data_IF_940688385028
#
_entry.id   IF_940688385028
#
_cell.length_a   1.000
_cell.length_b   1.000
_cell.length_c   1.000
_cell.angle_alpha   90.00
_cell.angle_beta   90.00
_cell.angle_gamma   90.00
#
_symmetry.space_group_name_H-M   'P 1'
#
loop_
_entity.id
_entity.type
_entity.pdbx_description
1 polymer ?
#
# COMPACT_ATOMS: atom_id res chain seq x y z
N UNK A 1 16.11 48.78 31.39
CA UNK A 1 14.96 48.29 30.72
C UNK A 1 15.49 48.15 29.30
N UNK A 2 15.85 46.96 29.37
CA UNK A 2 16.20 46.38 27.55
C UNK A 2 16.10 45.12 27.97
N UNK A 3 15.23 44.45 27.88
CA UNK A 3 14.52 43.24 27.13
C UNK A 3 14.72 42.73 25.66
N UNK A 4 15.94 41.88 25.07
CA UNK A 4 15.99 41.41 23.66
C UNK A 4 14.99 40.77 23.53
N UNK A 5 14.54 41.21 22.38
CA UNK A 5 13.60 40.83 21.60
C UNK A 5 13.69 39.61 20.83
N UNK A 6 14.96 39.03 20.68
CA UNK A 6 15.35 38.07 20.44
C UNK A 6 15.34 36.28 20.41
N UNK A 7 14.90 36.20 22.30
CA UNK A 7 14.58 35.24 22.73
C UNK A 7 13.34 34.86 22.71
N UNK A 8 12.10 35.14 22.09
CA UNK A 8 10.89 34.97 22.22
C UNK A 8 10.35 33.41 20.92
N UNK A 9 10.36 32.76 20.93
CA UNK A 9 10.41 30.96 20.38
C UNK A 9 9.04 31.76 19.14
N UNK A 10 8.10 32.25 19.48
CA UNK A 10 6.91 32.82 18.70
C UNK A 10 7.29 33.56 17.61
N UNK A 11 8.57 34.24 17.85
CA UNK A 11 9.26 35.16 16.70
C UNK A 11 10.33 34.04 15.89
N UNK A 12 10.59 33.10 16.16
CA UNK A 12 11.28 32.31 15.49
C UNK A 12 10.36 31.64 14.47
N UNK A 13 9.35 31.24 14.66
CA UNK A 13 8.14 31.05 14.16
C UNK A 13 7.63 31.76 12.99
N UNK A 14 7.23 33.03 13.46
CA UNK A 14 7.12 33.90 12.26
C UNK A 14 8.36 34.10 11.59
N UNK A 15 9.23 34.04 11.96
CA UNK A 15 10.26 34.18 10.48
C UNK A 15 10.59 33.10 10.30
N UNK A 16 10.30 32.01 10.30
CA UNK A 16 10.30 30.63 9.58
C UNK A 16 9.01 30.82 9.05
N UNK A 17 8.18 31.12 9.13
CA UNK A 17 6.72 30.96 8.13
C UNK A 17 6.64 32.18 7.28
N UNK A 18 7.71 33.29 7.79
CA UNK A 18 7.80 34.51 6.28
C UNK A 18 8.91 33.72 5.11
N UNK A 19 10.06 32.62 5.81
CA UNK A 19 10.98 32.37 5.03
C UNK A 19 10.24 31.14 4.34
N UNK A 20 9.24 30.40 4.28
CA UNK A 20 8.25 29.77 3.67
C UNK A 20 7.36 30.00 3.02
N UNK A 21 6.78 31.46 3.11
CA UNK A 21 5.99 32.15 2.30
C UNK A 21 6.93 32.72 0.96
N UNK A 22 8.14 33.41 1.42
CA UNK A 22 8.85 33.78 -0.03
C UNK A 22 9.30 32.35 -0.70
N UNK A 23 9.63 31.66 0.15
CA UNK A 23 10.08 30.06 -0.92
C UNK A 23 9.51 29.97 -1.79
N UNK A 24 7.77 30.40 -1.33
CA UNK A 24 6.66 29.89 -2.25
C UNK A 24 6.48 30.49 -3.53
N UNK A 25 6.53 31.94 -3.10
CA UNK A 25 6.22 32.93 -4.07
C UNK A 25 7.18 33.11 -4.92
N UNK A 26 8.65 32.18 -4.32
CA UNK A 26 9.66 32.55 -5.53
C UNK A 26 9.52 31.13 -6.48
N UNK A 27 9.22 29.88 -5.49
CA UNK A 27 8.79 29.04 -6.44
C UNK A 27 7.05 29.43 -7.75
N UNK A 28 6.25 29.90 -7.18
CA UNK A 28 5.32 30.43 -7.73
C UNK A 28 5.68 31.48 -9.10
N UNK A 29 6.59 32.00 -9.02
CA UNK A 29 7.18 33.34 -10.21
C UNK A 29 7.99 32.13 -11.26
N UNK A 30 8.51 31.37 -10.78
CA UNK A 30 9.59 30.38 -11.36
C UNK A 30 8.46 29.87 -12.37
N UNK A 31 7.48 29.29 -11.85
CA UNK A 31 5.99 28.45 -12.82
C UNK A 31 5.57 29.10 -13.73
N UNK A 32 4.81 30.33 -13.06
CA UNK A 32 4.49 31.40 -14.01
C UNK A 32 5.21 31.52 -15.41
N UNK A 33 6.80 32.32 -14.95
CA UNK A 33 7.63 32.17 -16.05
C UNK A 33 7.79 31.29 -16.89
N UNK A 34 7.82 30.35 -16.62
CA UNK A 34 7.72 28.83 -17.81
C UNK A 34 6.68 28.42 -18.22
N UNK A 35 5.52 29.02 -18.01
CA UNK A 35 4.09 29.40 -18.52
C UNK A 35 3.75 30.10 -19.73
N UNK A 36 5.06 30.61 -19.87
CA UNK A 36 5.05 32.09 -21.05
C UNK A 36 5.76 31.46 -21.86
N UNK A 37 6.75 30.59 -21.95
CA UNK A 37 7.59 30.19 -22.58
C UNK A 37 7.40 28.94 -23.47
N UNK A 38 6.24 28.24 -22.62
CA UNK A 38 5.79 27.16 -23.34
C UNK A 38 4.26 27.46 -24.70
N UNK A 39 3.74 28.48 -24.37
CA UNK A 39 2.93 29.30 -25.20
C UNK A 39 3.54 29.35 -26.74
N UNK A 40 5.13 29.44 -26.80
CA UNK A 40 5.60 30.82 -27.98
C UNK A 40 6.16 28.90 -29.06
N UNK A 41 6.07 27.90 -28.46
CA UNK A 41 6.62 27.00 -29.21
C UNK A 41 5.42 25.63 -30.00
N UNK A 42 4.59 26.34 -30.25
CA UNK A 42 2.98 25.35 -31.40
C UNK A 42 3.24 26.34 -32.78
N UNK A 43 4.79 26.67 -33.44
CA UNK A 43 4.51 26.54 -34.54
C UNK A 43 5.55 25.31 -35.07
N UNK A 44 4.59 24.38 -35.91
CA UNK A 44 5.24 23.42 -36.63
C UNK A 44 6.34 23.39 -37.73
N UNK A 45 6.87 23.33 -37.44
CA UNK A 45 8.10 22.49 -38.72
C UNK A 45 8.77 20.99 -38.41
N UNK A 46 7.81 19.94 -39.33
CA UNK A 46 8.56 19.17 -39.84
C UNK A 46 9.46 19.41 -41.27
N UNK A 47 11.03 18.69 -41.13
CA UNK A 47 11.51 18.10 -42.12
C UNK A 47 12.96 17.12 -41.46
N UNK A 48 12.83 15.78 -42.02
CA UNK A 48 14.40 15.39 -41.97
C UNK A 48 15.40 15.87 -42.54
N UNK A 49 16.68 15.65 -41.98
CA UNK A 49 17.87 15.45 -42.79
C UNK A 49 18.90 14.62 -41.44
N UNK A 50 20.02 14.01 -42.27
CA UNK A 50 21.05 13.05 -41.88
C UNK A 50 21.67 14.32 -41.53
N UNK A 51 23.15 13.84 -41.14
CA UNK A 51 24.90 14.88 -41.21
C UNK A 51 25.02 15.20 -40.13
N UNK A 52 26.23 14.70 -39.14
CA UNK A 52 26.60 15.62 -37.91
C UNK A 52 27.41 17.01 -38.49
N UNK A 53 27.70 17.51 -37.10
CA UNK A 53 28.52 18.80 -36.96
C UNK A 53 28.75 19.15 -35.74
N UNK A 54 29.77 18.99 -35.13
CA UNK A 54 30.07 19.61 -33.51
C UNK A 54 30.01 20.99 -33.56
N UNK A 55 29.50 21.63 -33.15
CA UNK A 55 28.66 23.02 -32.35
C UNK A 55 29.58 23.44 -31.20
N UNK A 56 30.69 23.74 -31.10
CA UNK A 56 31.80 24.31 -29.98
C UNK A 56 31.16 25.41 -28.92
N UNK A 57 31.14 25.12 -27.94
CA UNK A 57 31.26 26.12 -26.90
C UNK A 57 31.59 27.20 -27.25
N UNK A 58 31.00 28.62 -27.10
CA UNK A 58 31.84 29.93 -26.75
C UNK A 58 31.48 30.15 -25.53
N UNK A 59 32.19 30.35 -24.93
CA UNK A 59 32.78 30.68 -23.12
C UNK A 59 32.24 31.89 -23.43
N UNK A 60 31.51 32.63 -22.53
CA UNK A 60 31.65 34.13 -21.67
C UNK A 60 31.03 34.15 -20.82
N UNK A 61 31.27 34.41 -19.24
CA UNK A 61 30.96 34.73 -18.17
C UNK A 61 32.09 34.01 -16.89
N UNK A 62 32.63 34.22 -16.39
CA UNK A 62 33.38 33.51 -15.35
C UNK A 62 33.36 34.19 -14.09
N UNK A 63 32.36 34.73 -13.83
CA UNK A 63 32.21 35.47 -12.39
C UNK A 63 30.90 35.03 -11.80
N UNK A 64 30.09 34.24 -12.78
CA UNK A 64 28.81 34.18 -12.13
C UNK A 64 28.97 32.40 -11.47
N UNK A 65 30.29 31.58 -11.62
CA UNK A 65 30.83 30.65 -11.52
C UNK A 65 30.84 29.88 -10.45
N UNK A 66 32.02 30.94 -9.60
CA UNK A 66 32.31 30.99 -7.98
C UNK A 66 31.10 30.83 -7.36
N UNK A 67 30.32 31.60 -7.47
CA UNK A 67 28.74 32.13 -6.35
C UNK A 67 27.96 30.79 -6.20
N UNK A 68 27.56 30.07 -7.42
CA UNK A 68 26.97 28.96 -7.76
C UNK A 68 27.54 28.62 -7.39
N UNK A 69 28.67 27.86 -7.71
CA UNK A 69 29.06 26.61 -7.04
C UNK A 69 29.52 26.45 -5.28
N UNK A 70 29.54 27.43 -4.87
CA UNK A 70 29.62 27.43 -3.50
C UNK A 70 28.01 27.30 -2.52
N UNK A 71 27.14 27.74 -3.52
CA UNK A 71 25.75 27.45 -3.24
C UNK A 71 24.81 25.90 -3.49
N UNK A 72 25.47 25.04 -4.50
CA UNK A 72 25.48 24.02 -5.05
C UNK A 72 26.13 23.33 -3.49
N UNK A 73 27.16 23.34 -3.34
CA UNK A 73 27.55 22.50 -2.32
C UNK A 73 27.46 22.82 -1.04
N UNK A 74 26.68 23.91 -0.55
CA UNK A 74 25.85 24.12 0.20
C UNK A 74 24.20 23.19 0.61
N UNK A 75 23.60 22.62 -1.14
CA UNK A 75 22.35 22.78 -0.98
C UNK A 75 22.72 21.01 -0.69
N UNK A 76 23.99 20.58 -1.56
CA UNK A 76 23.98 18.86 -1.46
C UNK A 76 24.21 18.66 -0.31
N UNK A 77 25.30 19.41 0.52
CA UNK A 77 25.55 19.14 1.74
C UNK A 77 24.89 18.88 2.83
N UNK A 78 23.39 19.62 2.57
CA UNK A 78 22.11 19.75 3.54
C UNK A 78 21.38 18.53 3.17
N UNK A 79 21.53 18.10 2.00
CA UNK A 79 20.58 17.19 1.05
C UNK A 79 20.81 16.13 1.83
N UNK A 80 22.43 15.59 1.50
CA UNK A 80 22.84 14.56 1.97
C UNK A 80 22.96 14.01 3.29
N UNK A 81 22.94 15.23 4.23
CA UNK A 81 22.66 15.50 5.91
C UNK A 81 21.08 15.13 6.37
N UNK A 82 20.42 15.43 5.34
CA UNK A 82 18.82 15.29 5.27
C UNK A 82 18.57 14.04 5.23
N UNK A 83 19.36 12.69 5.05
CA UNK A 83 19.11 11.06 4.51
C UNK A 83 20.25 10.28 5.41
N UNK A 84 19.45 9.46 6.28
CA UNK A 84 20.83 8.72 6.99
C UNK A 84 21.57 8.21 5.99
N UNK A 85 20.43 7.48 5.18
CA UNK A 85 21.43 6.12 4.04
C UNK A 85 22.37 7.06 3.31
N UNK A 86 21.99 7.89 2.56
CA UNK A 86 23.06 8.65 1.81
C UNK A 86 24.26 9.82 2.82
N UNK A 87 24.37 10.14 4.00
CA UNK A 87 25.00 10.21 4.86
C UNK A 87 26.40 9.30 5.13
N UNK A 88 25.27 7.58 5.38
CA UNK A 88 26.30 6.56 4.94
C UNK A 88 27.09 6.22 4.26
N UNK A 89 26.62 6.53 3.07
CA UNK A 89 26.72 6.02 1.69
C UNK A 89 28.36 7.35 1.11
N UNK A 90 28.41 8.41 1.25
CA UNK A 90 28.96 9.31 1.34
C UNK A 90 30.34 9.54 2.44
N UNK A 91 29.96 8.86 3.71
CA UNK A 91 31.44 8.32 4.52
C UNK A 91 31.74 7.20 4.27
N UNK A 92 31.60 6.07 3.61
CA UNK A 92 31.49 4.89 3.14
C UNK A 92 33.21 4.47 1.91
N UNK A 93 32.95 6.23 1.27
CA UNK A 93 33.67 6.45 -0.10
C UNK A 93 35.00 6.99 0.30
N UNK A 94 34.85 7.57 1.60
CA UNK A 94 35.80 9.13 2.27
C UNK A 94 37.50 8.53 2.84
N UNK A 95 38.19 7.67 1.78
CA UNK A 95 39.54 7.74 2.03
C UNK A 95 40.02 7.94 0.25
N UNK A 96 40.33 9.26 -0.60
CA UNK A 96 41.42 9.32 -0.85
C UNK A 96 41.32 10.42 -2.29
N UNK A 97 42.20 11.36 -2.39
CA UNK A 97 42.12 12.69 -3.48
C UNK A 97 40.71 13.59 -3.60
N UNK A 98 41.27 14.50 -3.41
CA UNK A 98 41.18 16.27 -3.69
C UNK A 98 41.24 16.11 -5.14
N UNK A 99 39.99 16.03 -5.99
CA UNK A 99 40.16 16.62 -7.34
C UNK A 99 38.20 17.09 -7.79
N UNK A 100 38.32 17.93 -8.08
CA UNK A 100 37.09 18.33 -8.53
C UNK A 100 36.70 17.47 -10.22
N UNK A 101 37.08 17.09 -10.72
CA UNK A 101 36.77 15.53 -11.82
C UNK A 101 35.50 14.54 -11.61
N UNK A 102 35.47 14.51 -10.17
CA UNK A 102 34.96 12.88 -9.75
C UNK A 102 33.39 13.29 -9.95
N UNK A 103 33.34 14.43 -9.14
CA UNK A 103 31.70 15.65 -9.18
C UNK A 103 30.99 15.23 -10.08
N UNK A 104 31.35 15.90 -11.25
CA UNK A 104 30.78 15.57 -12.63
C UNK A 104 30.30 14.00 -13.19
N UNK A 105 31.54 13.42 -13.17
CA UNK A 105 31.24 11.79 -13.02
C UNK A 105 30.24 11.18 -11.94
N UNK A 106 30.23 11.46 -11.11
CA UNK A 106 28.86 11.52 -9.98
C UNK A 106 28.16 12.25 -10.29
N UNK A 107 27.88 13.00 -10.52
CA UNK A 107 26.61 13.76 -10.96
C UNK A 107 25.92 13.53 -12.35
N UNK A 108 26.90 13.19 -13.02
CA UNK A 108 25.96 12.40 -14.13
C UNK A 108 25.71 10.79 -14.22
N UNK A 109 26.49 9.90 -13.39
CA UNK A 109 26.04 8.77 -12.48
C UNK A 109 24.73 8.60 -12.21
N UNK A 110 24.86 9.97 -10.68
CA UNK A 110 23.66 10.03 -10.26
C UNK A 110 21.92 10.64 -11.24
N UNK A 111 22.31 11.41 -11.68
CA UNK A 111 21.14 11.63 -12.64
C UNK A 111 20.82 10.62 -13.97
N UNK A 112 22.03 10.11 -14.75
CA UNK A 112 21.74 8.91 -15.17
C UNK A 112 20.72 7.65 -14.24
N UNK A 113 21.14 7.42 -13.02
CA UNK A 113 20.55 6.98 -12.20
C UNK A 113 19.19 7.42 -11.25
N UNK A 114 18.65 8.70 -11.31
CA UNK A 114 17.94 9.28 -10.58
C UNK A 114 16.70 10.18 -11.29
N UNK A 115 17.38 9.38 -12.72
CA UNK A 115 16.43 10.17 -14.34
C UNK A 115 15.62 11.40 -13.32
N UNK A 116 15.38 12.47 -13.73
CA UNK A 116 14.89 13.85 -12.97
C UNK A 116 13.64 13.84 -13.17
N UNK A 117 13.60 13.83 -14.69
CA UNK A 117 12.36 13.71 -15.55
C UNK A 117 11.39 13.06 -14.80
N UNK A 118 11.88 11.74 -14.52
CA UNK A 118 10.67 10.60 -13.84
C UNK A 118 10.79 10.75 -11.75
N UNK A 119 11.85 11.77 -11.38
CA UNK A 119 11.80 11.93 -9.68
C UNK A 119 10.53 13.23 -9.88
N UNK A 120 10.91 14.37 -10.51
CA UNK A 120 9.75 15.59 -10.70
C UNK A 120 8.58 15.05 -10.60
N UNK A 121 8.74 13.80 -11.34
CA UNK A 121 6.77 13.61 -12.16
C UNK A 121 6.74 12.73 -10.47
N UNK A 122 7.13 12.05 -10.12
CA UNK A 122 7.00 11.09 -9.17
C UNK A 122 6.65 12.04 -7.53
N UNK A 123 7.35 13.48 -7.38
CA UNK A 123 7.41 14.06 -6.29
C UNK A 123 6.02 15.24 -6.62
N UNK A 124 5.79 15.53 -7.67
CA UNK A 124 4.74 16.88 -8.01
C UNK A 124 3.95 16.45 -9.24
N UNK A 125 2.68 15.41 -8.78
CA UNK A 125 2.03 15.22 -9.82
C UNK A 125 0.81 16.05 -10.12
N UNK A 126 0.55 16.97 -9.39
CA UNK A 126 -0.45 17.96 -9.84
C UNK A 126 -0.03 19.25 -10.74
N UNK A 127 0.91 19.21 -10.79
CA UNK A 127 1.94 20.25 -11.78
C UNK A 127 1.88 20.10 -13.25
N UNK A 128 1.96 18.72 -13.29
CA UNK A 128 1.99 18.38 -14.93
C UNK A 128 0.75 17.75 -15.70
N UNK A 129 -0.57 17.42 -14.39
CA UNK A 129 -1.64 17.22 -15.29
C UNK A 129 -2.58 18.38 -15.56
N UNK A 130 -1.89 19.36 -15.53
CA UNK A 130 -2.94 20.71 -16.28
C UNK A 130 -2.63 20.30 -18.01
N UNK A 131 -1.53 19.81 -18.15
CA UNK A 131 -1.76 19.75 -19.60
C UNK A 131 -2.16 18.96 -20.67
N UNK A 132 -1.97 17.82 -19.71
CA UNK A 132 -3.00 16.21 -19.91
C UNK A 132 -4.56 16.47 -20.09
N UNK A 133 -5.04 17.16 -18.73
CA UNK A 133 -6.70 17.51 -18.68
C UNK A 133 -7.00 18.34 -20.08
N UNK A 134 -6.24 19.09 -20.68
CA UNK A 134 -6.48 20.27 -22.16
C UNK A 134 -6.49 19.14 -23.14
N UNK A 135 -5.72 18.43 -23.01
CA UNK A 135 -6.08 17.36 -24.46
C UNK A 135 -6.83 16.08 -24.33
N UNK A 136 -7.20 16.12 -23.24
CA UNK A 136 -8.17 14.81 -23.09
C UNK A 136 -9.98 15.97 -23.18
N UNK A 137 -10.00 16.44 -22.28
CA UNK A 137 -11.26 17.31 -22.62
C UNK A 137 -11.46 17.45 -24.14
N UNK A 138 -10.89 17.98 -24.89
CA UNK A 138 -11.46 18.15 -26.63
C UNK A 138 -11.44 16.82 -27.23
N UNK A 139 -11.31 16.00 -26.66
CA UNK A 139 -11.28 14.05 -27.38
C UNK A 139 -13.10 13.72 -27.06
N UNK A 140 -13.33 13.80 -25.93
CA UNK A 140 -14.50 13.43 -25.23
C UNK A 140 -15.74 14.17 -25.18
N UNK A 141 -15.44 15.41 -25.97
CA UNK A 141 -16.48 16.43 -26.26
C UNK A 141 -17.49 16.05 -27.58
N UNK A 142 -16.06 15.50 -28.64
CA UNK A 142 -16.50 14.47 -29.51
C UNK A 142 -17.72 13.32 -29.85
N UNK A 143 -17.82 12.41 -29.24
CA UNK A 143 -18.78 11.29 -28.85
C UNK A 143 -19.88 10.96 -28.65
N UNK A 144 -20.74 11.58 -27.56
CA UNK A 144 -21.97 12.10 -26.91
C UNK A 144 -22.48 12.70 -27.91
N UNK A 145 -22.93 12.83 -29.46
CA UNK A 145 -24.10 12.98 -30.41
C UNK A 145 -24.14 12.28 -31.54
N UNK A 146 -24.95 10.85 -30.63
CA UNK A 146 -25.92 10.20 -31.89
C UNK A 146 -26.32 9.70 -31.17
N UNK A 147 -27.99 9.38 -30.95
CA UNK A 147 -28.92 8.34 -31.60
C UNK A 147 -29.05 7.57 -30.09
N UNK A 148 -30.08 7.63 -29.79
CA UNK A 148 -31.43 6.44 -28.96
C UNK A 148 -31.54 5.18 -30.06
N UNK A 149 -31.54 3.90 -29.29
CA UNK A 149 -32.85 3.08 -29.87
C UNK A 149 -32.54 1.73 -29.04
N UNK A 150 -33.42 1.20 -28.55
CA UNK A 150 -34.18 -0.10 -27.78
C UNK A 150 -33.89 -1.11 -27.47
N UNK A 151 -33.95 -1.39 -26.05
CA UNK A 151 -34.27 -2.96 -26.02
C UNK A 151 -34.35 -4.18 -26.49
N UNK A 152 -33.37 -5.31 -26.69
CA UNK A 152 -33.75 -6.78 -26.37
C UNK A 152 -32.80 -7.77 -26.15
N UNK A 153 -33.54 -8.53 -25.46
CA UNK A 153 -32.35 -9.33 -24.49
C UNK A 153 -32.38 -10.62 -25.58
N UNK A 154 -30.99 -11.56 -25.28
CA UNK A 154 -30.93 -12.82 -25.22
C UNK A 154 -29.57 -13.62 -25.26
N UNK A 155 -30.03 -14.51 -24.21
CA UNK A 155 -28.72 -16.08 -24.11
C UNK A 155 -28.04 -16.25 -25.10
N UNK A 156 -26.92 -16.49 -24.99
CA UNK A 156 -25.98 -17.89 -25.13
C UNK A 156 -24.38 -17.81 -24.82
N UNK A 157 -23.58 -18.55 -24.10
CA UNK A 157 -22.48 -19.43 -23.84
C UNK A 157 -21.43 -18.93 -24.83
N UNK A 158 -20.16 -18.67 -24.53
CA UNK A 158 -19.17 -19.75 -24.68
C UNK A 158 -17.67 -18.67 -25.28
N UNK A 159 -16.87 -18.89 -24.70
CA UNK A 159 -15.29 -18.77 -24.52
C UNK A 159 -14.82 -17.07 -25.65
N UNK A 160 -13.30 -17.23 -25.05
CA UNK A 160 -12.32 -16.14 -25.67
C UNK A 160 -12.28 -14.86 -24.90
N UNK A 161 -12.20 -14.46 -23.88
CA UNK A 161 -11.21 -13.19 -23.16
C UNK A 161 -9.85 -13.38 -23.63
N UNK A 162 -10.06 -12.65 -24.72
CA UNK A 162 -8.61 -12.15 -25.27
C UNK A 162 -7.67 -11.32 -24.34
N UNK A 163 -6.80 -11.60 -24.35
CA UNK A 163 -5.56 -10.71 -23.48
C UNK A 163 -5.40 -9.48 -24.03
N UNK A 164 -6.64 -8.81 -23.23
CA UNK A 164 -5.40 -7.12 -23.14
C UNK A 164 -4.26 -7.07 -22.83
N UNK A 165 -3.50 -6.34 -23.42
CA UNK A 165 -1.34 -6.47 -23.54
C UNK A 165 -1.59 -4.87 -22.13
N UNK A 166 -1.77 -5.51 -20.98
CA UNK A 166 -1.89 -4.38 -19.98
C UNK A 166 -0.55 -4.14 -19.45
N UNK A 167 0.31 -3.09 -20.42
CA UNK A 167 0.90 -2.52 -19.37
C UNK A 167 2.21 -2.63 -18.42
N UNK A 168 3.52 -3.64 -18.87
CA UNK A 168 4.77 -3.94 -18.01
C UNK A 168 5.25 -2.72 -17.64
N UNK A 169 4.79 -1.46 -17.51
CA UNK A 169 5.61 -0.44 -17.29
C UNK A 169 5.28 0.07 -15.58
N UNK A 170 5.90 -0.29 -14.85
CA UNK A 170 6.42 -0.08 -13.62
C UNK A 170 5.18 0.03 -12.70
N UNK A 171 4.77 -1.52 -12.11
CA UNK A 171 4.80 -1.53 -10.67
C UNK A 171 5.71 -0.84 -9.72
N UNK A 172 5.67 -0.28 -8.74
CA UNK A 172 6.53 -0.27 -7.45
C UNK A 172 6.38 -0.78 -6.75
N UNK A 173 6.63 -1.92 -6.19
CA UNK A 173 6.51 -2.58 -4.82
C UNK A 173 7.83 -2.07 -4.03
N UNK A 174 7.61 -1.01 -3.08
CA UNK A 174 8.31 -1.20 -1.63
C UNK A 174 7.62 -0.98 -0.72
N UNK A 175 7.68 -2.37 0.34
CA UNK A 175 7.62 -2.84 1.25
C UNK A 175 7.23 -1.45 2.47
N UNK A 176 5.92 -1.87 2.87
CA UNK A 176 5.99 -1.02 4.30
C UNK A 176 6.71 -1.60 5.33
N UNK A 177 7.44 -0.79 5.83
CA UNK A 177 8.34 -0.65 7.11
C UNK A 177 7.38 -1.45 8.13
N UNK A 178 6.39 -1.12 8.66
CA UNK A 178 5.61 -1.36 9.49
C UNK A 178 4.98 -3.35 9.03
N UNK A 179 5.64 -3.80 8.07
CA UNK A 179 4.65 -4.64 7.56
C UNK A 179 5.98 -5.53 7.38
N UNK A 180 7.23 -5.32 7.20
CA UNK A 180 8.42 -6.06 7.03
C UNK A 180 9.12 -6.19 8.16
N UNK A 181 8.58 -5.79 9.65
CA UNK A 181 8.95 -6.07 10.95
C UNK A 181 8.73 -6.99 11.46
N UNK A 182 9.21 -8.38 11.78
CA UNK A 182 8.49 -9.17 12.86
C UNK A 182 7.58 -8.92 14.22
N UNK A 183 6.10 -9.30 14.77
CA UNK A 183 5.42 -8.70 15.12
C UNK A 183 5.81 -10.04 16.64
N UNK A 184 5.18 -9.23 17.58
CA UNK A 184 5.11 -10.40 18.97
C UNK A 184 3.93 -11.15 19.15
N UNK A 185 4.23 -12.12 19.67
CA UNK A 185 3.35 -13.13 19.53
C UNK A 185 2.42 -12.38 20.76
N UNK A 186 0.58 -12.02 20.51
CA UNK A 186 0.72 -11.82 22.24
C UNK A 186 -0.07 -13.32 22.86
N UNK A 187 0.72 -13.47 23.93
CA UNK A 187 0.73 -14.41 25.00
C UNK A 187 -0.47 -14.14 25.83
N UNK A 188 -1.21 -15.57 25.30
CA UNK A 188 -2.65 -15.61 26.11
C UNK A 188 -2.04 -16.16 27.21
N UNK A 189 -2.20 -15.70 28.77
CA UNK A 189 -2.13 -16.26 29.97
C UNK A 189 -2.81 -17.55 29.86
N UNK A 190 -2.15 -18.73 29.77
CA UNK A 190 -2.81 -20.09 30.35
C UNK A 190 -3.87 -21.07 28.92
N UNK A 191 -2.39 -22.12 28.81
CA UNK A 191 -2.53 -23.11 28.43
C UNK A 191 -3.81 -24.34 28.82
N UNK A 192 -5.14 -23.37 28.76
CA UNK A 192 -6.13 -24.61 29.42
C UNK A 192 -6.94 -24.87 28.28
N UNK A 193 -7.67 -26.53 28.43
CA UNK A 193 -8.48 -26.68 27.39
C UNK A 193 -9.96 -25.96 26.71
N UNK A 194 -9.76 -25.92 25.41
CA UNK A 194 -10.50 -25.31 24.39
C UNK A 194 -11.97 -24.63 25.17
N UNK A 195 -12.62 -25.78 25.82
CA UNK A 195 -14.15 -25.55 26.54
C UNK A 195 -14.16 -24.45 27.68
N UNK A 196 -12.43 -24.41 28.28
CA UNK A 196 -13.03 -23.51 29.49
C UNK A 196 -12.16 -22.49 29.11
N UNK A 197 -11.34 -22.10 27.90
CA UNK A 197 -11.04 -20.78 27.22
C UNK A 197 -12.19 -19.66 27.32
N UNK A 198 -13.32 -20.38 26.23
CA UNK A 198 -14.65 -19.52 25.96
C UNK A 198 -15.26 -18.78 27.46
N UNK A 199 -15.13 -19.60 28.59
CA UNK A 199 -15.71 -19.16 29.26
C UNK A 199 -14.88 -18.34 30.21
N UNK A 200 -13.74 -18.25 29.70
CA UNK A 200 -12.64 -17.19 31.01
C UNK A 200 -12.33 -15.70 29.88
N UNK A 201 -12.79 -16.00 28.72
CA UNK A 201 -12.18 -14.32 27.60
C UNK A 201 -13.02 -13.56 27.80
N UNK A 202 -13.00 -12.25 27.89
CA UNK A 202 -13.35 -11.23 27.40
C UNK A 202 -14.40 -11.24 26.30
N UNK A 203 -15.91 -11.31 26.28
CA UNK A 203 -16.43 -11.53 24.68
C UNK A 203 -16.81 -10.38 24.22
N UNK A 204 -16.33 -10.14 23.07
CA UNK A 204 -16.87 -8.79 22.61
C UNK A 204 -18.01 -8.39 22.58
N UNK A 205 -18.48 -7.17 22.69
CA UNK A 205 -19.90 -5.94 23.02
C UNK A 205 -20.73 -6.87 21.37
N UNK A 206 -22.42 -6.96 22.29
CA UNK A 206 -22.92 -7.48 21.18
C UNK A 206 -23.60 -6.18 20.06
N UNK A 207 -23.58 -6.81 18.61
CA UNK A 207 -24.07 -5.28 17.77
C UNK A 207 -25.22 -5.64 17.08
N UNK A 208 -26.26 -4.37 17.07
CA UNK A 208 -27.37 -4.99 16.09
C UNK A 208 -27.07 -4.29 14.89
N UNK A 209 -27.50 -5.60 13.58
CA UNK A 209 -27.14 -5.44 12.30
C UNK A 209 -28.23 -5.41 11.72
N UNK A 210 -29.02 -5.04 10.40
CA UNK A 210 -29.79 -5.56 9.52
C UNK A 210 -29.36 -6.76 8.62
N UNK A 211 -29.71 -7.67 9.41
CA UNK A 211 -29.50 -8.87 8.68
C UNK A 211 -29.43 -9.12 7.39
N UNK A 212 -30.72 -8.44 6.83
CA UNK A 212 -31.35 -8.46 5.37
C UNK A 212 -30.39 -7.46 4.52
N UNK A 213 -29.12 -6.98 5.05
CA UNK A 213 -28.02 -5.87 4.13
C UNK A 213 -27.06 -6.33 4.28
N UNK A 214 -26.11 -5.72 3.84
CA UNK A 214 -24.57 -5.94 3.70
C UNK A 214 -24.35 -5.50 5.39
N UNK A 215 -23.69 -6.71 6.02
CA UNK A 215 -23.14 -6.12 7.33
C UNK A 215 -21.53 -6.16 7.67
N UNK A 216 -21.01 -6.96 6.48
CA UNK A 216 -19.39 -7.30 6.69
C UNK A 216 -19.04 -6.68 5.51
N UNK A 217 -18.11 -6.38 5.80
CA UNK A 217 -16.75 -6.19 4.34
C UNK A 217 -15.94 -6.88 4.88
N UNK A 218 -15.50 -7.55 3.47
CA UNK A 218 -14.41 -8.14 3.42
C UNK A 218 -13.57 -7.40 1.75
N UNK A 219 -12.63 -6.67 2.45
CA UNK A 219 -11.44 -5.99 1.38
C UNK A 219 -10.20 -6.66 1.75
N UNK A 220 -8.54 -5.82 0.84
CA UNK A 220 -7.80 -6.93 0.77
C UNK A 220 -6.88 -5.30 0.59
N UNK A 221 -6.06 -4.71 1.45
CA UNK A 221 -5.21 -3.73 1.26
C UNK A 221 -4.09 -4.07 0.54
N UNK A 222 -3.82 -5.50 0.60
CA UNK A 222 -2.44 -6.25 -0.57
C UNK A 222 -3.11 -6.85 -1.20
N UNK A 223 -3.89 -6.84 -2.15
CA UNK A 223 -4.82 -7.41 -3.00
C UNK A 223 -3.37 -8.61 -4.37
N UNK A 224 -2.52 -8.04 -4.61
CA UNK A 224 -2.02 -8.92 -5.17
C UNK A 224 -0.59 -10.10 -4.37
N UNK A 225 -0.69 -10.34 -3.33
CA UNK A 225 0.00 -10.99 -2.37
C UNK A 225 -0.56 -12.50 -3.03
N UNK A 226 0.86 -13.33 -3.33
CA UNK A 226 0.40 -14.37 -4.36
C UNK A 226 1.27 -15.88 -3.53
N UNK A 227 0.34 -16.67 -3.65
CA UNK A 227 0.45 -17.86 -3.37
C UNK A 227 1.42 -19.11 -4.57
N UNK A 228 1.99 -20.16 -3.94
CA UNK A 228 2.53 -21.01 -4.69
C UNK A 228 1.88 -21.16 -5.46
N UNK A 229 1.77 -21.60 -7.09
CA UNK A 229 3.48 -21.92 -7.28
C UNK A 229 4.08 -21.06 -8.52
N UNK A 230 3.61 -18.98 -7.78
CA UNK A 230 3.74 -18.08 -8.44
C UNK A 230 5.44 -18.04 -8.00
N UNK A 231 5.63 -18.10 -8.92
CA UNK A 231 8.01 -18.04 -8.15
C UNK A 231 8.62 -17.02 -8.73
N UNK A 232 7.80 -16.82 -10.21
CA UNK A 232 8.55 -14.94 -10.78
C UNK A 232 7.97 -13.78 -9.32
N UNK A 233 8.81 -13.10 -9.36
CA UNK A 233 8.27 -12.17 -7.97
C UNK A 233 8.25 -12.33 -6.57
N UNK A 234 8.24 -14.12 -6.65
CA UNK A 234 7.20 -14.59 -5.59
C UNK A 234 6.42 -13.83 -4.43
N UNK A 235 6.15 -12.33 -4.27
CA UNK A 235 5.66 -12.05 -3.36
C UNK A 235 4.10 -11.42 -3.86
N UNK A 236 4.23 -11.28 -5.61
CA UNK A 236 3.37 -10.47 -5.63
C UNK A 236 2.79 -11.26 -7.38
N UNK A 237 1.34 -11.19 -7.49
CA UNK A 237 0.57 -11.36 -8.81
C UNK A 237 -0.47 -10.87 -8.99
N UNK A 238 -1.27 -10.43 -10.16
CA UNK A 238 -2.28 -9.98 -10.22
C UNK A 238 -3.58 -11.29 -11.29
N UNK A 239 -2.40 -12.37 -11.38
CA UNK A 239 -3.45 -13.42 -11.63
C UNK A 239 -4.37 -14.38 -10.83
N UNK A 240 -5.39 -13.33 -10.74
CA UNK A 240 -6.56 -14.06 -9.76
C UNK A 240 -6.52 -15.16 -8.54
N UNK A 241 -6.64 -16.27 -9.56
CA UNK A 241 -6.12 -17.78 -9.13
C UNK A 241 -5.31 -17.93 -8.26
N UNK A 242 -4.86 -17.26 -7.78
CA UNK A 242 -3.21 -17.16 -7.12
C UNK A 242 -2.60 -16.47 -6.01
N UNK A 243 -4.00 -15.30 -5.97
CA UNK A 243 -3.93 -14.02 -5.08
C UNK A 243 -4.85 -14.34 -3.80
N UNK A 244 -4.98 -13.46 -2.76
CA UNK A 244 -5.24 -13.35 -1.82
C UNK A 244 -7.18 -13.13 -2.30
N UNK A 245 -6.97 -12.07 -3.09
CA UNK A 245 -8.69 -12.03 -3.83
C UNK A 245 -9.57 -13.17 -3.86
N UNK A 246 -8.57 -14.50 -4.39
CA UNK A 246 -8.93 -15.52 -4.94
C UNK A 246 -9.83 -15.96 -2.97
N UNK A 247 -8.58 -15.96 -2.05
CA UNK A 247 -8.69 -16.37 -0.93
C UNK A 247 -10.20 -15.46 0.06
N UNK A 248 -9.95 -14.38 -0.30
CA UNK A 248 -11.26 -13.17 0.16
C UNK A 248 -12.81 -13.63 -0.53
N UNK A 249 -12.89 -14.18 -1.59
CA UNK A 249 -13.57 -14.78 -2.21
C UNK A 249 -14.49 -16.03 -1.49
N UNK A 250 -13.59 -16.69 -1.82
CA UNK A 250 -14.06 -18.32 -0.77
C UNK A 250 -14.44 -17.89 0.65
N UNK A 251 -14.17 -17.26 1.53
CA UNK A 251 -14.46 -16.74 2.73
C UNK A 251 -15.69 -16.23 2.63
N UNK A 252 -15.87 -15.14 1.77
CA UNK A 252 -17.37 -14.68 1.46
C UNK A 252 -18.38 -15.65 0.86
N UNK A 253 -18.23 -16.79 0.07
CA UNK A 253 -19.07 -17.67 -0.63
C UNK A 253 -19.51 -18.36 0.81
N UNK A 254 -18.03 -19.01 1.51
CA UNK A 254 -18.51 -19.65 3.02
C UNK A 254 -19.78 -18.60 3.78
N UNK A 255 -19.17 -17.62 4.31
CA UNK A 255 -20.28 -17.25 5.42
C UNK A 255 -21.50 -16.80 4.39
N UNK A 256 -21.61 -16.57 3.04
CA UNK A 256 -22.90 -16.46 1.92
C UNK A 256 -23.79 -17.71 2.52
N UNK A 257 -23.14 -18.89 2.37
CA UNK A 257 -23.83 -20.05 2.53
C UNK A 257 -24.36 -20.63 4.15
N UNK A 258 -23.80 -19.92 4.98
CA UNK A 258 -24.03 -19.99 6.56
C UNK A 258 -24.98 -18.48 6.40
N UNK A 259 -25.60 -17.93 5.49
CA UNK A 259 -26.84 -17.02 5.46
C UNK A 259 -26.49 -15.36 5.62
N UNK A 260 -25.06 -15.14 6.04
CA UNK A 260 -24.80 -14.01 6.40
C UNK A 260 -24.51 -12.92 4.84
N UNK A 261 -24.75 -11.78 5.06
CA UNK A 261 -24.62 -10.65 4.07
C UNK A 261 -23.78 -9.97 3.93
N UNK A 262 -23.07 -10.24 2.94
CA UNK A 262 -21.47 -9.46 2.51
C UNK A 262 -21.23 -8.42 1.26
N UNK A 263 -20.35 -7.53 1.86
CA UNK A 263 -19.99 -6.77 0.57
C UNK A 263 -18.38 -6.84 0.47
N UNK A 264 -18.30 -7.79 -0.28
CA UNK A 264 -16.69 -8.01 -1.03
C UNK A 264 -15.93 -6.81 -2.08
N UNK A 265 -15.34 -6.68 -1.61
CA UNK A 265 -14.09 -5.28 -2.90
C UNK A 265 -13.39 -6.21 -3.00
N UNK A 266 -13.31 -6.61 -4.37
CA UNK A 266 -12.48 -7.31 -4.98
C UNK A 266 -11.70 -6.25 -5.92
N UNK A 267 -10.85 -5.75 -5.57
CA UNK A 267 -10.08 -4.14 -6.22
C UNK A 267 -8.60 -4.36 -5.89
N UNK A 268 -7.35 -4.41 -6.41
CA UNK A 268 -6.18 -4.29 -5.99
C UNK A 268 -5.45 -2.79 -5.40
N UNK A 269 -5.52 -2.54 -3.68
CA UNK A 269 -5.15 -1.31 -3.59
C UNK A 269 -4.12 -0.96 -3.91
N UNK A 270 -3.03 -2.06 -4.29
CA UNK A 270 -1.35 -1.73 -4.04
C UNK A 270 -0.91 -1.84 -5.38
N UNK A 271 -1.98 -1.11 -6.62
CA UNK A 271 -1.16 -0.79 -7.90
C UNK A 271 -1.72 0.25 -8.03
N UNK A 272 -1.02 1.22 -8.70
CA UNK A 272 0.07 1.03 -9.61
C UNK A 272 1.00 0.83 -8.12
N UNK A 273 0.94 1.28 -6.96
CA UNK A 273 1.75 1.48 -5.96
C UNK A 273 1.82 0.58 -4.31
N UNK A 274 2.63 0.01 -3.98
CA UNK A 274 2.29 -1.19 -2.82
C UNK A 274 2.22 -0.47 -1.41
N UNK A 275 3.22 0.62 -1.39
CA UNK A 275 3.43 2.06 -0.55
C UNK A 275 2.41 2.94 0.07
N UNK A 276 1.27 2.69 -1.14
CA UNK A 276 0.06 3.73 -0.98
C UNK A 276 -1.17 2.64 -0.59
N UNK A 277 -1.09 1.32 -1.04
CA UNK A 277 -1.76 0.09 -0.36
C UNK A 277 -3.06 0.80 0.35
N UNK A 278 -2.62 0.97 1.88
CA UNK A 278 -3.70 1.25 2.91
C UNK A 278 -4.49 2.25 3.02
N UNK A 279 -3.30 4.10 2.39
CA UNK A 279 -4.56 4.69 1.74
C UNK A 279 -5.32 4.67 1.07
N UNK A 280 -4.58 3.67 -0.44
CA UNK A 280 -5.81 3.35 -1.50
C UNK A 280 -7.12 2.52 -0.66
N UNK A 281 -6.81 1.85 -0.07
CA UNK A 281 -8.05 0.55 0.76
C UNK A 281 -8.79 1.37 1.83
N UNK A 282 -7.95 2.40 2.70
CA UNK A 282 -9.16 3.58 3.52
C UNK A 282 -9.48 3.80 2.62
N UNK A 283 -9.50 4.62 1.93
CA UNK A 283 -10.34 5.22 0.67
C UNK A 283 -11.67 4.52 0.40
N UNK A 284 -11.09 3.36 -0.09
CA UNK A 284 -12.68 2.43 -0.18
C UNK A 284 -13.74 2.06 1.18
N UNK A 285 -12.59 1.51 2.18
CA UNK A 285 -13.55 1.14 3.28
C UNK A 285 -14.09 2.73 3.78
N UNK A 286 -13.96 3.53 3.43
CA UNK A 286 -14.80 4.74 3.84
C UNK A 286 -16.06 4.81 2.92
N UNK A 287 -15.56 4.68 1.85
CA UNK A 287 -16.44 4.84 0.69
C UNK A 287 -17.65 3.90 1.04
N UNK A 288 -17.60 2.60 1.58
CA UNK A 288 -18.21 1.95 1.10
C UNK A 288 -18.97 1.88 3.26
N UNK A 289 -18.38 2.16 3.60
CA UNK A 289 -18.92 2.25 5.31
C UNK A 289 -20.00 3.26 5.37
N UNK A 290 -19.59 4.29 4.35
CA UNK A 290 -20.15 5.87 4.46
C UNK A 290 -21.65 5.52 3.61
N UNK A 291 -21.76 5.23 2.23
CA UNK A 291 -22.83 4.45 1.56
C UNK A 291 -23.74 3.02 2.36
N UNK A 292 -23.26 2.56 3.29
CA UNK A 292 -23.90 1.24 4.02
C UNK A 292 -23.23 1.44 5.43
N UNK A 293 -24.11 2.13 6.45
CA UNK A 293 -23.90 1.97 7.58
C UNK A 293 -24.15 0.87 8.52
N UNK A 294 -24.98 -0.03 7.85
CA UNK A 294 -24.75 -1.44 8.32
C UNK A 294 -23.60 -2.32 8.23
N UNK A 295 -22.66 -1.85 8.01
CA UNK A 295 -21.42 -2.47 7.97
C UNK A 295 -20.63 -1.86 9.17
N UNK A 296 -20.81 -3.36 10.01
CA UNK A 296 -20.23 -3.54 11.14
C UNK A 296 -18.84 -4.20 11.57
N UNK A 297 -18.61 -5.21 10.81
CA UNK A 297 -17.78 -6.37 10.81
C UNK A 297 -16.55 -6.16 9.49
N UNK A 298 -15.34 -5.96 9.31
CA UNK A 298 -14.54 -5.47 8.74
C UNK A 298 -13.46 -7.02 8.75
N UNK A 299 -13.16 -7.56 7.79
CA UNK A 299 -12.43 -8.20 7.52
C UNK A 299 -11.40 -7.69 6.61
N UNK A 300 -9.79 -7.37 6.74
CA UNK A 300 -8.73 -6.96 5.86
C UNK A 300 -8.21 -8.68 5.52
N UNK A 301 -8.34 -8.96 4.16
CA UNK A 301 -7.69 -10.56 4.30
C UNK A 301 -6.15 -10.89 3.43
N UNK A 302 -5.50 -11.19 3.71
CA UNK A 302 -3.71 -11.38 3.66
C UNK A 302 -3.25 -12.17 3.27
N UNK A 303 -2.44 -12.26 3.02
CA UNK A 303 -0.94 -13.36 3.77
C UNK A 303 0.30 -13.41 4.13
N UNK A 304 0.44 -13.99 4.95
CA UNK A 304 2.43 -13.73 5.64
C UNK A 304 2.99 -13.71 4.72
N UNK A 305 4.35 -12.84 4.75
CA UNK A 305 5.60 -12.87 4.12
C UNK A 305 6.51 -12.92 4.75
N UNK A 306 7.16 -14.36 4.15
CA UNK A 306 8.39 -14.98 5.11
C UNK A 306 9.55 -14.75 3.65
N UNK A 307 10.81 -13.82 4.27
CA UNK A 307 11.53 -14.10 3.32
C UNK A 307 12.56 -14.87 3.13
N UNK A 308 12.98 -15.35 2.01
CA UNK A 308 13.86 -16.43 1.64
C UNK A 308 15.08 -16.87 2.55
N UNK A 309 15.37 -16.02 3.11
CA UNK A 309 16.60 -15.60 3.96
C UNK A 309 16.12 -15.58 5.79
N UNK A 310 15.07 -15.49 5.91
CA UNK A 310 14.34 -15.62 7.46
C UNK A 310 15.47 -17.09 7.61
N UNK A 311 15.44 -16.21 9.31
CA UNK A 311 16.47 -16.90 10.05
C UNK A 311 15.47 -18.22 11.02
N UNK A 312 14.16 -18.12 11.07
CA UNK A 312 13.13 -18.45 11.14
C UNK A 312 12.32 -19.63 10.15
N UNK A 313 12.50 -19.47 8.79
CA UNK A 313 12.27 -20.08 7.58
C UNK A 313 12.01 -22.02 8.20
N UNK A 314 12.71 -22.46 8.46
CA UNK A 314 12.02 -23.99 9.14
C UNK A 314 10.79 -24.36 9.89
N UNK A 315 11.06 -23.19 10.84
CA UNK A 315 10.03 -22.87 11.62
C UNK A 315 8.85 -22.64 11.13
N UNK A 316 8.64 -21.25 9.76
CA UNK A 316 7.71 -20.99 9.20
C UNK A 316 7.19 -21.84 8.64
N UNK A 317 8.20 -22.88 8.02
CA UNK A 317 7.55 -24.02 6.89
C UNK A 317 6.55 -25.16 7.56
N UNK A 318 7.30 -25.65 9.01
CA UNK A 318 6.60 -26.37 9.85
C UNK A 318 5.35 -25.54 10.19
N UNK A 319 5.20 -24.65 10.33
CA UNK A 319 4.09 -24.08 11.25
C UNK A 319 3.00 -23.52 10.27
N UNK A 320 3.65 -24.06 8.85
CA UNK A 320 2.62 -22.98 7.43
C UNK A 320 1.31 -23.93 7.42
N UNK A 321 1.32 -25.10 7.73
CA UNK A 321 -0.14 -25.92 7.53
C UNK A 321 -0.20 -27.12 8.37
N UNK A 322 -1.04 -27.64 8.56
CA UNK A 322 -1.69 -28.30 9.29
C UNK A 322 -2.80 -29.42 8.47
N UNK A 323 -3.06 -30.81 8.92
CA UNK A 323 -3.56 -31.74 8.10
C UNK A 323 -5.56 -31.31 9.09
N UNK A 324 -6.25 -31.26 8.36
CA UNK A 324 -7.41 -31.54 8.96
C UNK A 324 -8.21 -32.30 8.06
N UNK A 325 -8.95 -33.04 8.19
CA UNK A 325 -10.08 -34.05 7.83
C UNK A 325 -9.12 -34.75 6.20
N UNK A 326 -7.83 -35.00 6.37
CA UNK A 326 -7.49 -35.54 5.57
C UNK A 326 -6.51 -35.31 4.80
N UNK A 327 -7.22 -32.92 4.43
CA UNK A 327 -6.17 -32.17 3.65
C UNK A 327 -5.46 -31.27 4.06
N UNK A 328 -4.11 -31.29 3.28
CA UNK A 328 -3.44 -29.96 3.60
C UNK A 328 -3.99 -28.68 3.81
N UNK A 329 -4.21 -27.71 5.00
CA UNK A 329 -4.76 -26.24 4.74
C UNK A 329 -3.52 -25.57 5.61
N UNK A 330 -3.64 -24.29 4.68
CA UNK A 330 -2.39 -23.15 5.54
C UNK A 330 -2.84 -22.88 6.75
N UNK A 331 -2.17 -22.79 7.79
CA UNK A 331 -2.43 -22.18 9.06
C UNK A 331 -2.78 -20.27 8.49
N UNK A 332 -3.81 -19.78 9.61
CA UNK A 332 -3.61 -18.05 9.66
C UNK A 332 -3.17 -17.47 11.14
N UNK A 333 -3.27 -16.04 10.53
CA UNK A 333 -2.70 -15.33 12.14
C UNK A 333 -3.45 -14.19 12.18
N UNK A 334 -3.51 -13.84 13.43
CA UNK A 334 -4.68 -12.37 13.02
C UNK A 334 -3.56 -11.59 13.55
N UNK A 335 -3.61 -9.90 12.74
CA UNK A 335 -2.12 -9.21 13.16
C UNK A 335 -2.85 -7.99 13.88
N UNK A 336 -2.22 -7.00 14.34
CA UNK A 336 -2.81 -5.93 15.32
C UNK A 336 -1.59 -4.99 15.15
N UNK A 337 -2.10 -3.94 14.52
CA UNK A 337 -1.22 -2.39 14.63
C UNK A 337 -1.65 -1.50 15.98
N UNK A 338 -0.30 -1.58 16.99
CA UNK A 338 -0.36 -1.23 18.55
C UNK A 338 -0.78 0.08 18.45
N UNK A 339 -0.87 1.13 17.23
CA UNK A 339 -1.07 2.39 17.43
C UNK A 339 -2.36 2.82 17.15
N UNK A 340 -3.41 1.75 16.90
CA UNK A 340 -5.18 1.62 16.99
C UNK A 340 -5.30 2.45 18.04
N UNK A 341 -6.75 3.81 17.92
CA UNK A 341 -6.81 4.00 18.74
C UNK A 341 -8.12 2.81 19.67
N UNK A 342 -8.58 1.85 18.87
CA UNK A 342 -9.07 1.27 19.23
C UNK A 342 -8.94 0.00 20.02
N UNK A 343 -7.90 -0.35 19.71
CA UNK A 343 -7.01 -1.46 19.99
C UNK A 343 -7.47 -2.51 21.07
N UNK A 344 -7.91 -1.95 22.15
CA UNK A 344 -7.81 -2.83 23.47
C UNK A 344 -9.37 -3.88 22.50
N UNK A 345 -10.13 -3.45 21.64
CA UNK A 345 -11.24 -3.61 21.31
C UNK A 345 -11.07 -4.85 20.50
N UNK A 346 -10.08 -4.39 19.71
CA UNK A 346 -9.39 -5.51 18.21
C UNK A 346 -8.86 -6.58 19.20
N UNK A 347 -8.07 -6.27 20.29
CA UNK A 347 -7.57 -7.58 20.68
C UNK A 347 -8.31 -8.67 20.99
N UNK A 348 -9.45 -7.73 21.44
CA UNK A 348 -10.92 -8.68 22.42
C UNK A 348 -11.71 -9.23 21.33
N UNK A 349 -11.96 -8.85 20.21
CA UNK A 349 -12.19 -9.39 19.09
C UNK A 349 -11.47 -10.22 18.36
N UNK A 350 -9.70 -10.28 18.20
CA UNK A 350 -9.44 -11.04 17.84
C UNK A 350 -9.15 -12.30 18.77
N UNK A 351 -9.09 -12.21 20.15
CA UNK A 351 -8.89 -13.15 20.76
C UNK A 351 -9.96 -13.99 20.46
N UNK A 352 -11.19 -13.40 20.48
CA UNK A 352 -12.59 -14.14 20.61
C UNK A 352 -12.61 -15.54 19.03
N UNK A 353 -12.15 -14.71 18.03
CA UNK A 353 -12.03 -15.19 16.87
C UNK A 353 -11.44 -16.33 16.91
N UNK A 354 -9.83 -16.38 17.90
CA UNK A 354 -8.83 -17.17 17.77
C UNK A 354 -9.37 -18.57 18.69
N UNK A 355 -10.08 -18.06 19.79
CA UNK A 355 -10.41 -19.52 20.93
C UNK A 355 -11.76 -20.15 20.39
N UNK A 356 -12.66 -19.15 19.16
CA UNK A 356 -13.28 -20.09 18.16
C UNK A 356 -12.49 -21.50 17.45
N UNK A 357 -11.59 -20.25 16.66
CA UNK A 357 -10.97 -21.32 15.72
C UNK A 357 -10.08 -22.79 16.64
N UNK A 358 -9.66 -22.55 17.76
CA UNK A 358 -9.56 -23.20 18.17
C UNK A 358 -9.93 -24.60 18.97
N UNK A 359 -11.42 -24.26 18.99
CA UNK A 359 -12.40 -24.66 19.56
C UNK A 359 -12.75 -25.65 18.24
N UNK A 360 -13.18 -25.25 17.41
CA UNK A 360 -13.49 -25.79 16.05
C UNK A 360 -12.24 -26.68 15.27
N UNK A 361 -11.39 -26.26 15.23
CA UNK A 361 -10.18 -26.70 14.35
C UNK A 361 -8.84 -26.49 15.15
N UNK A 362 -8.52 -26.97 15.83
CA UNK A 362 -6.89 -27.68 16.94
C UNK A 362 -6.13 -26.98 16.22
N UNK A 363 -4.79 -25.64 16.62
CA UNK A 363 -4.29 -25.08 15.67
C UNK A 363 -4.25 -24.72 14.47
N UNK A 364 -5.27 -24.49 13.87
CA UNK A 364 -5.65 -23.81 12.70
C UNK A 364 -5.48 -22.23 12.74
N UNK A 365 -5.25 -21.70 13.81
CA UNK A 365 -5.28 -20.39 13.92
C UNK A 365 -3.70 -20.08 15.30
N UNK A 366 -2.47 -20.15 14.25
CA UNK A 366 -1.16 -19.88 14.68
C UNK A 366 -0.95 -18.80 16.36
N UNK A 367 -1.97 -17.88 16.11
CA UNK A 367 -1.94 -17.04 16.84
C UNK A 367 -2.50 -15.46 16.88
N UNK A 368 -2.07 -14.46 17.22
CA UNK A 368 -2.38 -13.21 17.17
C UNK A 368 -1.31 -12.71 17.58
N UNK A 369 -0.46 -12.05 16.50
CA UNK A 369 0.26 -11.03 16.06
C UNK A 369 0.38 -9.75 16.10
N UNK A 370 1.07 -9.01 17.39
CA UNK A 370 1.12 -7.41 17.27
C UNK A 370 3.00 -7.42 16.24
N UNK A 371 2.22 -5.98 15.80
CA UNK A 371 3.43 -5.65 15.46
C UNK A 371 4.14 -4.67 15.83
N UNK A 372 5.60 -3.97 15.71
CA UNK A 372 6.08 -3.37 16.69
C UNK A 372 5.61 -1.90 16.48
N UNK A 373 5.05 -1.21 14.92
CA UNK A 373 4.50 0.00 15.06
C UNK A 373 3.71 -0.50 13.87
N UNK A 374 2.68 0.81 13.37
CA UNK A 374 2.22 1.10 12.27
C UNK A 374 0.34 1.17 13.05
N UNK A 375 -0.10 1.74 12.24
CA UNK A 375 -1.56 2.52 12.43
C UNK A 375 -2.07 1.70 10.93
N UNK A 376 -2.33 0.27 11.07
CA UNK A 376 -3.73 0.18 9.75
C UNK A 376 -4.69 0.19 9.77
N UNK A 377 -5.65 -0.12 9.19
CA UNK A 377 -6.86 1.02 8.84
C UNK A 377 -8.08 0.42 9.87
N UNK A 378 -7.34 -0.75 10.95
CA UNK A 378 -8.32 -1.48 11.83
C UNK A 378 -9.22 -0.48 13.07
N UNK A 379 -8.81 0.70 13.17
CA UNK A 379 -9.40 1.57 13.74
C UNK A 379 -10.96 1.94 12.87
N UNK A 380 -11.13 1.57 11.71
CA UNK A 380 -12.85 1.51 10.91
C UNK A 380 -13.88 0.78 11.80
N UNK A 381 -13.23 -0.17 12.68
CA UNK A 381 -14.54 -0.76 13.21
C UNK A 381 -13.75 -1.43 14.68
N UNK A 382 -14.51 -2.12 15.68
CA UNK A 382 -13.80 -2.34 16.87
C UNK A 382 -14.27 -3.79 16.30
N UNK A 383 -14.91 -3.97 15.28
CA UNK A 383 -15.00 -5.19 15.01
C UNK A 383 -13.87 -5.39 13.73
N UNK A 384 -13.34 -5.30 13.78
CA UNK A 384 -12.40 -5.37 12.29
C UNK A 384 -11.32 -6.46 12.85
N UNK A 385 -10.73 -7.83 11.46
CA UNK A 385 -9.72 -8.61 11.99
C UNK A 385 -8.77 -8.49 10.74
N UNK A 386 -7.57 -8.35 10.56
CA UNK A 386 -6.75 -8.20 9.72
C UNK A 386 -6.05 -9.86 10.05
N UNK A 387 -6.66 -10.81 8.85
CA UNK A 387 -6.47 -12.22 8.79
C UNK A 387 -5.44 -12.19 7.81
N UNK A 388 -3.67 -13.30 8.20
CA UNK A 388 -3.33 -13.46 7.37
C UNK A 388 -3.47 -15.26 7.38
N UNK A 389 -4.01 -15.74 5.91
CA UNK A 389 -3.94 -16.60 5.20
C UNK A 389 -3.24 -17.42 4.79
N UNK A 390 -2.43 -18.11 5.80
CA UNK A 390 -0.79 -18.81 5.03
C UNK A 390 0.08 -17.83 5.08
N UNK A 391 1.31 -18.35 4.44
CA UNK A 391 2.22 -17.73 3.98
C UNK A 391 2.32 -17.51 2.16
N UNK A 392 3.35 -17.18 1.96
CA UNK A 392 4.25 -17.29 0.48
C UNK A 392 4.66 -18.33 0.37
N UNK A 393 4.74 -19.16 1.50
CA UNK A 393 4.90 -20.84 1.69
C UNK A 393 4.35 -21.89 0.71
N UNK A 394 2.86 -21.10 1.32
CA UNK A 394 1.83 -21.97 1.05
C UNK A 394 1.91 -22.02 -0.75
N UNK A 395 0.97 -23.54 -0.82
CA UNK A 395 0.29 -23.47 -2.24
C UNK A 395 -1.43 -22.45 -1.99
N UNK A 396 -1.47 -22.34 -3.31
CA UNK A 396 -2.96 -21.79 -3.30
C UNK A 396 -3.75 -22.98 -3.15
N UNK A 397 -3.70 -24.34 -3.27
CA UNK A 397 -5.26 -25.02 -2.87
C UNK A 397 -4.77 -25.81 -1.25
N UNK A 398 -3.83 -25.26 -0.56
CA UNK A 398 -3.83 -25.03 0.76
C UNK A 398 -4.55 -23.93 1.51
N UNK A 399 -3.95 -22.66 1.15
CA UNK A 399 -5.05 -21.60 1.43
C UNK A 399 -6.53 -21.26 1.60
N UNK A 400 -6.99 -22.07 -0.25
CA UNK A 400 -8.51 -22.35 -0.20
C UNK A 400 -9.20 -23.24 0.35
N UNK A 401 -8.48 -24.64 1.09
CA UNK A 401 -9.01 -25.08 2.36
C UNK A 401 -9.30 -24.53 3.26
N UNK A 402 -7.86 -23.61 3.66
CA UNK A 402 -7.91 -22.98 4.89
C UNK A 402 -9.25 -21.57 4.95
N UNK A 403 -9.47 -21.44 4.10
CA UNK A 403 -10.30 -19.89 3.56
C UNK A 403 -12.37 -20.95 3.78
N UNK A 404 -11.97 -21.90 3.71
CA UNK A 404 -13.26 -22.33 3.93
C UNK A 404 -13.49 -22.90 5.62
N UNK A 405 -12.89 -23.27 5.69
CA UNK A 405 -12.35 -23.56 7.75
C UNK A 405 -12.75 -22.09 8.28
N UNK A 406 -11.66 -21.30 8.13
CA UNK A 406 -11.96 -19.80 8.31
C UNK A 406 -13.28 -19.36 8.13
N UNK A 407 -13.73 -19.38 7.27
CA UNK A 407 -15.18 -19.10 6.86
C UNK A 407 -16.07 -19.27 8.09
N UNK A 408 -15.96 -20.74 8.25
CA UNK A 408 -16.98 -21.55 9.15
C UNK A 408 -16.52 -20.81 10.90
N UNK A 409 -15.23 -20.53 11.23
CA UNK A 409 -15.09 -20.04 12.60
C UNK A 409 -15.57 -18.56 12.27
N UNK A 410 -15.94 -17.72 11.30
CA UNK A 410 -15.98 -16.17 11.79
C UNK A 410 -17.48 -16.06 11.52
N UNK A 411 -18.04 -17.28 10.88
CA UNK A 411 -19.62 -17.69 10.91
C UNK A 411 -19.92 -17.89 12.36
N UNK A 412 -19.67 -18.38 12.61
CA UNK A 412 -19.49 -18.65 14.32
C UNK A 412 -19.14 -17.30 15.14
N UNK A 413 -18.77 -17.07 15.14
CA UNK A 413 -18.18 -15.76 15.91
C UNK A 413 -19.29 -14.58 15.47
N UNK A 414 -19.56 -14.43 14.16
CA UNK A 414 -20.33 -13.36 14.15
C UNK A 414 -21.78 -13.48 14.67
N UNK A 415 -22.57 -14.56 14.44
CA UNK A 415 -23.53 -15.10 15.07
C UNK A 415 -23.56 -15.19 16.45
N UNK A 416 -22.59 -15.03 17.36
CA UNK A 416 -23.15 -15.10 18.61
C UNK A 416 -22.55 -13.26 19.16
N UNK A 417 -21.88 -12.39 18.22
CA UNK A 417 -21.88 -10.99 18.93
C UNK A 417 -23.04 -10.05 17.79
N UNK A 418 -23.45 -10.62 16.69
CA UNK A 418 -24.72 -10.07 15.61
C UNK A 418 -26.04 -10.29 16.99
N UNK A 419 -27.45 -9.23 16.69
CA UNK A 419 -28.54 -9.14 17.30
C UNK A 419 -29.42 -8.55 16.06
#
# INVERSE_FOLDING_TARGET
MKRTFLNDRSFVYVIIAIICLIIFFIGYKIINKNKDAAEKTNEVVTTFNQNGEIYKEKENNLDNTNKNKKRINFFLKTFVKSNTYMELAYEMEGESHKDLGIINNIFDRIVSIIKPKRYLKSQLPAILNISDTLKVSTKYETINKSTDKKFETDNKNDKDTKETPLLKDKIIFIEDPSESEEGEMIENTNEEIAEDILSKIEMPKKINVNLNKPYILIYHTHGTEAYLPIEENQFHTTKRGYNVLTIGEIIKEQLSSEGHNINHVNIYHDIPSYSKSYYMSLKTVKEVTEKNKNIKIIFDIHRDGVPENASYLDKALEESKIKIDGKEVATFSLVIGPENPNREELIKFAKFIKAVSDSMYPGLCKGIIEKPYGKFNQYMSNYYALIEVGSNLNTIDEAKNSAKLIGNVLSKVINEITR
#
